data_IF_338970167056
#
_entry.id   IF_338970167056
#
_cell.length_a   1.000
_cell.length_b   1.000
_cell.length_c   1.000
_cell.angle_alpha   90.00
_cell.angle_beta   90.00
_cell.angle_gamma   90.00
#
_symmetry.space_group_name_H-M   'P 1'
#
loop_
_entity.id
_entity.type
_entity.pdbx_description
1 polymer ?
#
# COMPACT_ATOMS: atom_id res chain seq x y z
N UNK A 1 -5.31 1.47 12.32
CA UNK A 1 -4.99 0.02 12.59
C UNK A 1 -4.80 -0.73 11.47
N UNK A 2 -3.24 -1.59 11.68
CA UNK A 2 -3.20 -2.58 10.53
C UNK A 2 -3.48 -3.58 10.55
N UNK A 3 -4.37 -4.38 9.15
CA UNK A 3 -4.81 -5.82 9.04
C UNK A 3 -4.26 -6.19 7.82
N UNK A 4 -3.84 -7.71 8.53
CA UNK A 4 -3.13 -8.29 7.55
C UNK A 4 -4.12 -9.27 6.37
N UNK A 5 -4.46 -9.35 5.02
CA UNK A 5 -4.83 -10.31 4.44
C UNK A 5 -4.50 -10.72 3.56
N UNK A 6 -4.15 -12.39 3.23
CA UNK A 6 -4.15 -13.29 2.05
C UNK A 6 -4.58 -13.01 0.90
N UNK A 7 -3.51 -12.47 -0.14
CA UNK A 7 -3.56 -12.54 -1.68
C UNK A 7 -3.43 -13.31 -2.43
N UNK A 8 -3.67 -13.22 -3.69
CA UNK A 8 -3.23 -14.93 -4.25
C UNK A 8 -1.48 -15.01 -4.38
N UNK A 9 -1.21 -13.44 -4.26
CA UNK A 9 0.83 -13.74 -4.93
C UNK A 9 1.43 -13.37 -3.09
N UNK A 10 0.52 -13.43 -2.02
CA UNK A 10 1.34 -13.45 -0.57
C UNK A 10 0.22 -12.94 0.32
N UNK A 11 0.95 -12.79 2.00
CA UNK A 11 0.04 -12.17 2.94
C UNK A 11 1.02 -10.32 3.14
N UNK A 12 -0.46 -9.87 2.41
CA UNK A 12 -0.58 -8.43 2.45
C UNK A 12 -0.47 -7.73 4.21
N UNK A 13 0.37 -6.74 4.60
CA UNK A 13 0.13 -5.84 5.74
C UNK A 13 -0.96 -4.80 4.87
N UNK A 14 -2.00 -4.12 5.20
CA UNK A 14 -2.61 -3.11 4.80
C UNK A 14 -2.71 -2.24 6.07
N UNK A 15 -2.37 -0.86 5.65
CA UNK A 15 -2.44 0.45 6.61
C UNK A 15 -3.04 1.50 6.18
N UNK A 16 -4.32 1.67 6.83
CA UNK A 16 -5.30 3.13 5.99
C UNK A 16 -4.77 4.04 6.47
N UNK A 17 -4.15 5.15 5.59
CA UNK A 17 -3.60 6.86 6.64
C UNK A 17 -4.70 7.78 6.30
N UNK A 18 -5.19 8.60 7.10
CA UNK A 18 -5.94 9.24 7.22
C UNK A 18 -5.14 10.97 6.36
N UNK A 19 -5.71 11.45 5.53
CA UNK A 19 -5.31 12.75 4.95
C UNK A 19 -4.53 13.50 6.03
N UNK A 20 -3.80 14.40 5.47
CA UNK A 20 -2.49 15.00 6.89
C UNK A 20 -2.12 16.40 5.50
N UNK A 21 -1.74 17.49 6.52
CA UNK A 21 -1.96 18.54 5.70
C UNK A 21 -0.38 18.85 5.70
N UNK A 22 0.62 17.78 5.69
CA UNK A 22 1.28 18.10 5.11
C UNK A 22 2.00 16.10 5.36
N UNK A 23 3.03 15.83 4.51
CA UNK A 23 3.80 14.77 3.46
C UNK A 23 3.97 14.52 2.75
N UNK A 24 5.12 13.62 2.03
CA UNK A 24 5.51 13.31 1.19
C UNK A 24 4.81 12.69 -0.12
N UNK A 25 4.96 13.02 -1.16
CA UNK A 25 3.81 12.43 -2.13
C UNK A 25 4.48 10.96 -2.81
N UNK A 26 3.97 10.08 -2.87
CA UNK A 26 3.98 8.89 -3.26
C UNK A 26 3.34 8.53 -5.07
N UNK A 27 4.38 7.38 -5.87
CA UNK A 27 3.57 6.78 -6.65
C UNK A 27 2.67 5.61 -6.67
N UNK A 28 1.51 5.67 -7.13
CA UNK A 28 0.54 4.79 -6.84
C UNK A 28 0.77 3.56 -8.09
N UNK A 29 1.34 2.56 -7.50
CA UNK A 29 1.54 1.33 -8.47
C UNK A 29 0.26 0.68 -9.50
N UNK A 30 -0.93 0.99 -8.98
CA UNK A 30 -1.89 0.32 -9.43
C UNK A 30 -2.49 1.33 -11.02
N UNK A 31 -1.85 2.88 -10.84
CA UNK A 31 -2.22 3.70 -11.87
C UNK A 31 -1.70 4.81 -12.26
N UNK A 32 -0.36 4.43 -11.51
CA UNK A 32 0.81 5.02 -11.84
C UNK A 32 0.90 6.70 -11.58
N UNK A 33 -0.56 6.83 -10.83
CA UNK A 33 -0.40 8.41 -10.31
C UNK A 33 -0.17 9.06 -8.73
N UNK A 34 -0.06 10.26 -8.85
CA UNK A 34 0.35 10.91 -8.01
C UNK A 34 -0.76 10.41 -6.25
N UNK A 35 0.08 10.11 -5.05
CA UNK A 35 -0.82 9.98 -4.17
C UNK A 35 0.15 10.87 -3.34
N UNK A 36 -0.84 11.91 -3.24
CA UNK A 36 -0.53 13.16 -2.10
C UNK A 36 -0.88 12.64 -0.70
N UNK A 37 0.23 13.51 0.29
CA UNK A 37 -0.41 12.91 1.55
C UNK A 37 -1.47 13.42 2.25
N UNK A 38 -2.13 14.18 1.73
CA UNK A 38 -3.48 15.02 1.39
C UNK A 38 -4.18 14.44 1.44
N UNK A 39 -4.42 13.33 0.72
CA UNK A 39 -6.02 12.53 0.25
C UNK A 39 -5.24 11.14 1.52
N UNK A 40 -6.60 10.84 1.76
CA UNK A 40 -6.70 9.60 2.39
C UNK A 40 -6.18 8.23 1.44
N UNK A 41 -5.26 7.32 2.08
CA UNK A 41 -5.12 6.50 1.29
C UNK A 41 -4.83 5.28 1.78
N UNK A 42 -3.82 4.48 1.37
CA UNK A 42 -3.69 3.33 1.55
C UNK A 42 -1.74 2.96 1.41
N UNK A 43 -1.30 2.43 2.79
CA UNK A 43 -0.40 1.70 2.29
C UNK A 43 -0.42 0.49 2.68
N UNK A 44 0.49 -0.47 1.96
CA UNK A 44 0.18 -1.96 1.51
C UNK A 44 2.40 -3.00 1.66
N UNK A 45 2.34 -3.91 2.13
CA UNK A 45 3.73 -4.53 1.96
C UNK A 45 3.37 -5.52 1.99
N UNK A 46 4.22 -6.50 1.74
CA UNK A 46 4.61 -8.29 1.80
C UNK A 46 4.55 -8.37 2.83
N UNK A 47 3.93 -9.41 3.59
CA UNK A 47 4.61 -9.96 4.94
C UNK A 47 5.06 -10.87 4.59
N UNK A 48 4.98 -12.24 3.72
CA UNK A 48 5.19 -13.20 3.10
C UNK A 48 5.11 -13.39 1.42
N UNK A 49 6.20 -13.38 0.88
CA UNK A 49 6.27 -13.58 -0.23
C UNK A 49 7.40 -15.23 -0.62
N UNK A 50 6.91 -15.63 -2.13
CA UNK A 50 8.02 -16.53 -2.62
C UNK A 50 9.28 -15.58 -2.88
N UNK A 51 10.35 -16.71 -3.09
CA UNK A 51 11.92 -16.19 -3.00
C UNK A 51 12.50 -15.05 -4.18
N UNK A 52 12.76 -14.00 -3.79
CA UNK A 52 12.97 -12.54 -4.53
C UNK A 52 12.45 -11.29 -4.35
N UNK A 53 11.54 -11.86 -3.83
CA UNK A 53 10.57 -10.73 -3.47
C UNK A 53 10.86 -10.17 -2.35
N UNK A 54 10.66 -8.37 -2.45
CA UNK A 54 11.05 -7.67 -1.67
C UNK A 54 9.57 -7.65 -0.13
N UNK A 55 10.35 -8.32 1.20
CA UNK A 55 9.24 -7.73 2.12
C UNK A 55 9.55 -7.00 3.36
N UNK A 56 8.36 -7.46 4.78
CA UNK A 56 8.53 -6.55 5.54
C UNK A 56 8.32 -4.58 4.68
N UNK A 57 8.75 -3.90 5.97
CA UNK A 57 7.97 -3.17 6.23
C UNK A 57 8.70 -1.60 4.89
N UNK A 58 9.84 -2.39 4.68
CA UNK A 58 10.90 -1.28 3.93
C UNK A 58 10.19 -1.19 2.60
N UNK A 59 9.11 -2.38 1.72
CA UNK A 59 8.49 -2.43 0.62
C UNK A 59 7.27 -1.74 1.00
N UNK A 60 6.64 -1.03 1.85
CA UNK A 60 6.08 -0.44 1.84
C UNK A 60 5.59 0.39 0.31
N UNK A 61 4.19 0.16 -0.08
CA UNK A 61 3.92 0.87 -1.78
C UNK A 61 2.06 1.68 -1.00
N UNK A 62 1.96 2.91 -1.95
CA UNK A 62 0.98 3.69 -1.11
C UNK A 62 -0.02 3.62 -2.39
N UNK A 63 -1.13 3.47 -2.32
CA UNK A 63 -2.28 2.96 -3.19
C UNK A 63 -3.15 4.22 -3.00
N UNK A 64 -4.16 4.93 -3.72
CA UNK A 64 -5.24 4.94 -3.52
C UNK A 64 -6.19 4.15 -3.36
N UNK A 65 -6.90 4.35 -2.15
CA UNK A 65 -8.08 3.57 -1.92
C UNK A 65 -8.85 2.60 -2.60
N UNK A 66 -9.23 3.58 -3.68
CA UNK A 66 -9.95 2.64 -4.83
C UNK A 66 -9.17 1.73 -5.75
N UNK A 67 -7.46 2.35 -6.01
CA UNK A 67 -6.88 1.30 -6.79
C UNK A 67 -6.33 -0.06 -6.16
N UNK A 68 -6.12 0.11 -4.51
CA UNK A 68 -5.59 -1.01 -3.76
C UNK A 68 -7.24 -1.91 -4.05
N UNK A 69 -8.55 -1.43 -4.10
CA UNK A 69 -9.45 -2.10 -3.60
C UNK A 69 -10.04 -3.14 -5.00
N UNK A 70 -8.95 -2.10 -6.30
CA UNK A 70 -9.28 -3.35 -7.62
C UNK A 70 -7.95 -4.44 -7.35
N UNK A 71 -6.64 -4.08 -7.08
CA UNK A 71 -5.78 -4.68 -6.94
C UNK A 71 -5.88 -6.27 -6.30
N UNK A 72 -6.39 -6.28 -4.75
CA UNK A 72 -6.47 -7.55 -4.13
C UNK A 72 -7.76 -8.27 -4.40
#
# INVERSE_FOLDING_TARGET
>A
MRVSRDLPDGTWSIQRVAANSSGKVYVCPGCGQQVSAATAHIVAWRQEASHGVDIGVDSRRHWHSRCFERFR
#
